data_IF_817263426375
#
_entry.id   IF_817263426375
#
_cell.length_a   1.000
_cell.length_b   1.000
_cell.length_c   1.000
_cell.angle_alpha   90.00
_cell.angle_beta   90.00
_cell.angle_gamma   90.00
#
_symmetry.space_group_name_H-M   'P 1'
#
loop_
_entity.id
_entity.type
_entity.pdbx_description
1 polymer ?
#
# COMPACT_ATOMS: atom_id res chain seq x y z
N UNK A 1 -0.54 -21.78 12.56
CA UNK A 1 -0.20 -20.82 13.32
C UNK A 1 -1.91 -19.82 14.01
N UNK A 2 -1.69 -19.65 15.08
CA UNK A 2 -3.02 -19.41 15.72
C UNK A 2 -3.62 -18.23 14.97
N UNK A 3 -5.05 -18.09 14.63
CA UNK A 3 -5.74 -16.96 14.09
C UNK A 3 -6.52 -16.54 14.97
N UNK A 4 -6.98 -15.23 15.22
CA UNK A 4 -7.51 -14.52 15.98
C UNK A 4 -8.90 -14.11 15.64
N UNK A 5 -9.93 -13.88 15.76
CA UNK A 5 -10.75 -13.02 14.85
C UNK A 5 -11.52 -12.03 15.76
N UNK A 6 -10.57 -10.74 15.42
CA UNK A 6 -10.93 -9.28 15.52
C UNK A 6 -11.45 -8.40 15.29
N UNK A 7 -12.70 -8.03 15.52
CA UNK A 7 -14.03 -7.35 14.67
C UNK A 7 -13.97 -8.01 13.25
N UNK A 8 -14.27 -9.05 13.35
CA UNK A 8 -15.10 -9.83 12.11
C UNK A 8 -14.04 -10.12 11.33
N UNK A 9 -12.47 -9.87 11.09
CA UNK A 9 -11.47 -10.29 10.86
C UNK A 9 -10.53 -11.19 11.28
N UNK A 10 -9.67 -11.74 10.29
CA UNK A 10 -8.85 -13.16 11.17
C UNK A 10 -7.80 -12.24 10.96
N UNK A 11 -6.82 -12.69 12.25
CA UNK A 11 -5.53 -11.81 12.39
C UNK A 11 -4.67 -12.86 12.57
N UNK A 12 -3.68 -13.02 11.64
CA UNK A 12 -2.63 -14.70 11.76
C UNK A 12 -1.19 -13.61 13.21
N UNK A 13 -1.16 -14.38 13.90
CA UNK A 13 -0.85 -14.37 15.17
C UNK A 13 0.38 -15.09 15.42
N UNK A 14 0.98 -14.86 15.99
CA UNK A 14 1.82 -15.51 16.88
C UNK A 14 2.42 -15.20 18.44
N UNK A 15 2.90 -15.79 19.38
CA UNK A 15 3.32 -15.67 20.51
C UNK A 15 4.29 -16.49 21.11
N UNK A 16 5.32 -15.94 21.15
CA UNK A 16 7.05 -16.65 21.61
C UNK A 16 7.34 -16.16 22.55
N UNK A 17 7.74 -17.35 23.66
CA UNK A 17 7.79 -17.22 25.12
C UNK A 17 6.84 -17.72 25.93
N UNK A 18 6.71 -17.82 27.16
CA UNK A 18 5.08 -18.75 28.11
C UNK A 18 5.04 -17.54 29.21
N UNK A 19 6.01 -17.26 29.34
CA UNK A 19 6.33 -16.24 30.95
C UNK A 19 6.77 -14.60 30.58
N UNK A 20 6.99 -13.46 31.61
CA UNK A 20 7.59 -12.28 31.46
C UNK A 20 6.70 -11.43 30.86
N UNK A 21 7.15 -10.21 30.78
CA UNK A 21 6.49 -9.47 30.28
C UNK A 21 6.57 -9.33 28.58
N UNK A 22 5.38 -8.51 28.28
CA UNK A 22 4.71 -8.69 27.24
C UNK A 22 5.67 -7.20 25.94
N UNK A 23 5.77 -8.30 24.74
CA UNK A 23 6.58 -7.23 23.87
C UNK A 23 5.73 -7.19 22.75
N UNK A 24 5.17 -6.33 21.71
CA UNK A 24 4.39 -6.50 20.27
C UNK A 24 5.54 -5.95 19.64
N UNK A 25 5.68 -6.81 17.98
CA UNK A 25 6.14 -6.69 17.47
C UNK A 25 5.10 -6.34 16.18
N UNK A 26 5.68 -5.18 15.44
CA UNK A 26 4.69 -4.87 14.35
C UNK A 26 5.80 -4.71 13.13
N UNK A 27 5.45 -5.32 11.98
CA UNK A 27 6.22 -4.87 10.78
C UNK A 27 5.52 -4.05 9.99
N UNK A 28 7.23 -3.55 9.29
CA UNK A 28 6.59 -2.08 8.25
C UNK A 28 6.06 -2.70 6.90
N UNK A 29 5.26 -1.27 6.37
CA UNK A 29 4.70 -1.53 4.93
C UNK A 29 3.62 -2.90 4.95
N UNK A 30 4.10 -3.79 3.22
CA UNK A 30 3.08 -4.94 3.76
C UNK A 30 3.48 -6.12 3.91
N UNK A 31 4.32 -6.09 5.00
CA UNK A 31 5.20 -7.48 5.20
C UNK A 31 4.50 -8.42 6.56
N UNK A 32 4.27 -9.62 6.28
CA UNK A 32 4.08 -10.50 7.16
C UNK A 32 4.99 -10.29 8.69
N UNK A 33 4.79 -10.97 9.91
CA UNK A 33 5.71 -11.04 10.81
C UNK A 33 5.92 -11.88 11.03
N UNK A 34 6.79 -12.72 9.68
CA UNK A 34 7.89 -13.62 9.79
C UNK A 34 9.34 -12.99 9.49
N UNK A 35 9.17 -11.89 9.48
CA UNK A 35 10.57 -11.39 8.91
C UNK A 35 11.55 -10.79 10.79
N UNK A 36 10.30 -10.84 12.02
CA UNK A 36 10.82 -11.10 13.53
C UNK A 36 10.98 -12.03 14.16
N UNK A 37 10.25 -13.23 13.42
CA UNK A 37 10.54 -14.94 14.07
C UNK A 37 12.34 -14.73 14.86
N UNK A 38 13.23 -14.53 14.13
CA UNK A 38 14.31 -14.51 14.83
C UNK A 38 14.52 -13.37 15.83
N UNK A 39 14.47 -12.33 15.76
CA UNK A 39 13.96 -11.46 17.09
C UNK A 39 13.57 -11.95 17.97
N UNK A 40 11.91 -12.20 17.76
CA UNK A 40 11.10 -12.62 18.73
C UNK A 40 11.66 -13.60 19.84
N UNK A 41 12.50 -14.39 19.10
CA UNK A 41 12.87 -15.98 19.90
C UNK A 41 14.34 -15.60 20.66
N UNK A 42 14.94 -14.26 20.23
CA UNK A 42 16.50 -13.71 20.78
C UNK A 42 15.49 -12.75 22.08
N UNK A 43 14.44 -11.96 22.61
CA UNK A 43 13.67 -11.55 23.45
C UNK A 43 12.78 -12.53 24.03
N UNK A 44 12.77 -13.86 23.42
CA UNK A 44 12.06 -14.72 24.28
C UNK A 44 13.13 -15.03 25.40
N UNK A 45 14.24 -15.43 24.59
CA UNK A 45 15.36 -16.49 25.45
C UNK A 45 15.66 -15.08 26.37
N UNK A 46 15.60 -13.88 26.91
CA UNK A 46 15.93 -12.77 27.63
C UNK A 46 14.95 -13.03 29.09
N UNK A 47 13.86 -13.38 28.97
CA UNK A 47 12.32 -13.53 29.69
C UNK A 47 11.24 -12.77 29.57
N UNK A 48 11.46 -12.09 28.10
CA UNK A 48 10.19 -11.51 27.63
C UNK A 48 9.06 -12.95 26.92
N UNK A 49 7.82 -12.08 26.75
CA UNK A 49 6.62 -12.44 25.92
C UNK A 49 6.14 -11.98 24.60
N UNK A 50 6.47 -12.00 23.72
CA UNK A 50 6.54 -11.94 22.25
C UNK A 50 5.58 -11.88 21.50
N UNK A 51 4.36 -10.74 21.42
CA UNK A 51 3.62 -11.03 20.07
C UNK A 51 3.75 -10.63 19.09
N UNK A 52 3.90 -11.49 18.25
CA UNK A 52 4.29 -11.15 16.33
C UNK A 52 2.40 -11.32 16.19
N UNK A 53 2.24 -10.35 14.97
CA UNK A 53 0.72 -10.67 13.98
C UNK A 53 0.86 -9.63 13.20
N UNK A 54 0.63 -10.19 12.22
CA UNK A 54 0.54 -9.51 10.72
C UNK A 54 -0.92 -8.79 10.94
N UNK A 55 -0.62 -7.72 10.41
CA UNK A 55 -1.44 -6.12 10.83
C UNK A 55 -2.45 -6.62 9.26
N UNK A 56 -3.60 -6.03 9.78
CA UNK A 56 -4.71 -6.36 8.59
C UNK A 56 -4.26 -5.84 6.97
N UNK A 57 -4.57 -6.75 6.00
CA UNK A 57 -4.10 -6.47 4.81
C UNK A 57 -2.56 -7.23 5.03
N UNK A 58 -2.10 -7.39 5.38
CA UNK A 58 -0.92 -8.13 5.07
C UNK A 58 -0.73 -9.60 5.80
N UNK A 59 0.25 -9.97 5.53
CA UNK A 59 0.94 -11.63 5.56
C UNK A 59 -0.48 -12.73 5.54
N UNK A 60 -0.77 -13.50 6.18
CA UNK A 60 -1.78 -14.05 6.25
C UNK A 60 -2.89 -13.65 6.83
N UNK A 61 -3.31 -12.55 7.49
CA UNK A 61 -4.39 -12.17 7.92
C UNK A 61 -5.39 -11.54 6.83
N UNK A 62 -7.28 -11.61 6.89
CA UNK A 62 -7.66 -11.14 6.27
C UNK A 62 -6.94 -9.95 4.94
N UNK A 63 -7.42 -9.71 3.27
CA UNK A 63 -7.38 -8.59 2.75
C UNK A 63 -8.55 -8.23 2.60
N UNK A 64 -8.37 -7.17 2.08
CA UNK A 64 -9.48 -6.14 1.15
C UNK A 64 -8.90 -4.99 0.76
N UNK A 65 -8.92 -5.13 -0.69
CA UNK A 65 -8.58 -4.00 -1.97
C UNK A 65 -10.01 -3.47 -2.23
N UNK A 66 -9.58 -2.07 -1.93
CA UNK A 66 -10.79 -1.09 -2.58
C UNK A 66 -9.76 -0.28 -3.58
N UNK A 67 -10.44 0.03 -4.34
CA UNK A 67 -9.62 0.87 -5.77
C UNK A 67 -8.10 0.50 -6.16
N UNK A 68 -7.80 -0.94 -7.08
CA UNK A 68 -7.11 -1.08 -6.50
C UNK A 68 -6.02 -0.68 -8.07
N UNK A 69 -5.00 -0.57 -7.80
CA UNK A 69 -4.22 0.50 -8.93
C UNK A 69 -3.40 -0.56 -9.73
N UNK A 70 -3.42 -0.15 -11.14
CA UNK A 70 -3.21 -1.07 -11.89
C UNK A 70 -3.12 -0.56 -13.05
N UNK A 71 -2.33 -1.16 -14.52
CA UNK A 71 -2.60 -0.65 -15.63
C UNK A 71 -1.56 0.55 -16.43
N UNK A 72 -1.74 0.35 -17.59
CA UNK A 72 -0.55 1.55 -18.47
C UNK A 72 -0.95 3.06 -17.93
N UNK A 73 -2.03 3.37 -17.25
CA UNK A 73 -1.68 5.04 -17.16
C UNK A 73 -1.35 5.28 -15.82
N UNK A 74 -1.73 5.02 -14.28
CA UNK A 74 -1.00 4.94 -13.48
C UNK A 74 0.70 4.38 -13.23
N UNK A 75 0.37 3.35 -13.90
CA UNK A 75 2.15 3.04 -14.43
C UNK A 75 2.78 4.44 -15.26
N UNK A 76 2.06 5.29 -15.72
CA UNK A 76 2.88 6.57 -16.50
C UNK A 76 3.06 7.17 -15.55
N UNK A 77 1.72 7.42 -15.06
CA UNK A 77 1.32 9.22 -14.05
C UNK A 77 1.93 8.81 -12.83
N UNK A 78 1.99 7.81 -12.10
CA UNK A 78 2.17 8.09 -10.98
C UNK A 78 4.26 8.06 -11.06
N UNK A 79 4.88 7.36 -11.55
CA UNK A 79 6.24 7.54 -11.28
C UNK A 79 6.52 9.14 -11.65
N UNK A 80 5.55 10.15 -12.63
CA UNK A 80 6.44 11.13 -13.23
C UNK A 80 5.61 12.10 -11.79
N UNK A 81 4.77 11.68 -11.35
CA UNK A 81 4.23 12.44 -10.09
C UNK A 81 5.07 12.39 -8.80
N UNK A 82 5.31 11.33 -8.53
CA UNK A 82 6.03 11.16 -7.36
C UNK A 82 7.77 11.20 -7.16
N UNK A 83 8.29 11.29 -8.71
CA UNK A 83 9.73 11.46 -8.93
C UNK A 83 9.91 12.38 -10.31
N UNK A 84 9.30 12.30 -11.26
CA UNK A 84 9.84 12.97 -12.34
C UNK A 84 9.54 14.53 -12.39
N UNK A 85 8.61 14.79 -12.19
CA UNK A 85 8.69 16.16 -11.53
C UNK A 85 9.96 16.98 -11.21
N UNK A 86 9.71 16.63 -9.94
CA UNK A 86 11.04 16.87 -8.91
C UNK A 86 12.45 16.79 -9.74
N UNK A 87 12.34 15.71 -10.37
CA UNK A 87 13.68 15.32 -11.16
C UNK A 87 13.86 16.78 -12.05
N UNK A 88 12.95 16.69 -12.81
CA UNK A 88 13.02 17.73 -14.02
C UNK A 88 12.71 19.08 -13.40
N UNK A 89 12.57 19.72 -11.91
CA UNK A 89 12.89 20.83 -11.51
C UNK A 89 14.14 20.70 -10.97
N UNK A 90 14.34 19.61 -10.60
CA UNK A 90 16.00 19.93 -10.54
C UNK A 90 16.79 20.15 -11.32
N UNK A 91 16.78 19.46 -12.60
CA UNK A 91 17.50 19.45 -13.35
C UNK A 91 17.31 20.98 -14.27
N UNK A 92 16.23 21.32 -13.97
CA UNK A 92 16.18 23.16 -14.94
C UNK A 92 16.52 23.94 -13.75
N UNK A 93 16.70 23.81 -12.45
CA UNK A 93 16.61 25.08 -11.69
C UNK A 93 17.46 24.72 -10.24
N UNK A 94 18.06 23.50 -9.93
CA UNK A 94 18.27 22.90 -9.03
C UNK A 94 17.28 22.73 -8.05
N UNK A 95 17.72 22.83 -6.59
CA UNK A 95 17.35 22.98 -5.61
C UNK A 95 16.01 24.01 -5.22
N UNK A 96 16.55 24.63 -5.71
CA UNK A 96 15.34 26.08 -5.45
C UNK A 96 14.15 25.93 -6.18
N UNK A 97 14.29 25.69 -7.48
CA UNK A 97 13.38 24.85 -8.51
C UNK A 97 12.41 24.11 -7.69
N UNK A 98 13.05 22.81 -6.99
CA UNK A 98 12.07 21.92 -6.22
C UNK A 98 11.42 22.31 -5.06
N UNK A 99 12.20 23.17 -4.73
CA UNK A 99 11.38 23.98 -3.21
C UNK A 99 9.79 24.93 -3.49
N UNK A 100 10.20 25.03 -4.93
CA UNK A 100 8.82 26.19 -5.83
C UNK A 100 8.17 25.02 -6.14
N UNK A 101 7.92 24.08 -6.65
CA UNK A 101 6.94 23.08 -6.74
C UNK A 101 5.85 22.66 -5.68
N UNK A 102 4.30 23.11 -5.89
CA UNK A 102 3.41 22.78 -5.05
C UNK A 102 3.23 22.43 -4.04
N UNK A 103 3.74 20.64 -4.49
CA UNK A 103 4.15 20.09 -3.41
C UNK A 103 5.24 20.20 -1.98
N UNK A 104 6.09 20.67 -2.49
CA UNK A 104 7.35 21.39 -1.58
C UNK A 104 6.80 22.28 -0.94
N UNK A 105 6.48 23.44 -1.83
CA UNK A 105 5.64 24.64 -0.82
C UNK A 105 5.03 24.48 0.44
N UNK A 106 3.70 23.13 0.00
CA UNK A 106 3.29 23.39 1.09
C UNK A 106 3.76 22.51 2.43
N UNK A 107 4.74 21.42 1.90
CA UNK A 107 5.73 21.22 3.44
C UNK A 107 6.40 22.13 3.61
N UNK A 108 7.26 22.89 3.06
CA UNK A 108 8.15 24.27 3.37
C UNK A 108 7.02 25.42 4.24
N UNK A 109 5.59 25.94 4.27
CA UNK A 109 4.97 25.90 4.66
C UNK A 109 4.69 25.91 5.92
N UNK A 110 4.43 24.59 5.94
CA UNK A 110 4.03 23.98 7.05
C UNK A 110 4.92 23.31 8.17
N UNK A 111 6.28 23.39 7.85
CA UNK A 111 7.62 23.88 8.45
C UNK A 111 8.96 23.95 7.87
N UNK A 112 9.13 24.96 7.89
CA UNK A 112 9.87 26.65 7.39
C UNK A 112 11.57 25.63 7.10
N UNK A 113 12.06 25.09 8.33
CA UNK A 113 13.32 24.31 8.51
C UNK A 113 13.06 23.20 7.43
N UNK A 114 12.33 22.83 6.67
CA UNK A 114 12.29 21.87 5.83
C UNK A 114 13.11 22.53 4.05
N UNK A 115 13.22 24.12 4.07
CA UNK A 115 13.76 24.69 3.43
C UNK A 115 15.25 24.56 2.98
N UNK A 116 15.65 24.95 4.54
CA UNK A 116 17.03 25.16 4.35
C UNK A 116 17.78 23.45 4.23
N UNK A 117 17.15 22.09 4.64
CA UNK A 117 17.78 21.39 4.31
C UNK A 117 17.26 20.62 3.09
N UNK A 118 16.35 21.07 2.34
CA UNK A 118 16.53 20.53 0.66
C UNK A 118 17.37 21.29 0.14
N UNK A 119 17.67 23.06 0.26
CA UNK A 119 18.58 23.63 -0.51
C UNK A 119 19.93 22.93 0.22
N UNK A 120 20.16 22.54 1.46
CA UNK A 120 21.26 22.09 1.38
C UNK A 120 21.80 21.06 0.82
N UNK A 121 20.86 20.21 0.21
CA UNK A 121 21.33 19.15 -1.07
C UNK A 121 21.66 19.40 -1.97
N UNK A 122 22.78 18.00 -2.48
CA UNK A 122 23.54 18.22 -3.92
C UNK A 122 22.27 17.73 -5.14
N UNK A 123 21.76 19.07 -5.69
CA UNK A 123 20.96 18.26 -6.92
C UNK A 123 21.14 17.73 -7.24
N UNK A 124 22.69 17.30 -8.02
CA UNK A 124 22.81 15.57 -8.45
C UNK A 124 22.56 14.28 -8.14
N UNK A 125 22.99 14.10 -6.80
CA UNK A 125 22.23 13.45 -5.56
C UNK A 125 21.16 13.02 -5.23
N UNK A 126 20.35 14.04 -5.26
CA UNK A 126 18.76 14.11 -5.49
C UNK A 126 18.41 13.53 -6.76
N UNK A 127 18.56 13.69 -7.86
CA UNK A 127 18.26 13.53 -9.34
C UNK A 127 18.80 12.08 -9.25
N UNK A 128 19.85 11.33 -8.82
CA UNK A 128 20.39 10.27 -9.28
C UNK A 128 19.76 9.06 -8.07
N UNK A 129 19.04 9.78 -6.55
CA UNK A 129 17.97 9.05 -5.98
C UNK A 129 16.75 8.88 -5.91
N UNK A 130 16.33 10.02 -6.44
CA UNK A 130 14.80 9.81 -7.48
C UNK A 130 14.68 9.30 -8.75
N UNK A 131 15.40 9.40 -9.55
CA UNK A 131 15.59 8.56 -10.88
C UNK A 131 15.61 6.98 -10.15
N UNK A 132 16.79 6.46 -9.52
CA UNK A 132 16.65 4.89 -9.07
C UNK A 132 15.45 4.60 -8.23
N UNK A 133 14.90 5.30 -8.04
CA UNK A 133 13.24 5.01 -6.89
C UNK A 133 12.05 4.68 -7.72
N UNK A 134 12.70 6.22 -9.05
CA UNK A 134 11.57 5.86 -10.32
C UNK A 134 11.65 4.59 -11.09
N UNK A 135 12.84 4.11 -11.31
CA UNK A 135 13.25 2.49 -12.27
C UNK A 135 12.37 1.63 -11.53
N UNK A 136 13.19 1.54 -10.36
CA UNK A 136 12.11 0.65 -8.82
C UNK A 136 10.58 0.32 -9.16
N UNK A 137 9.85 1.66 -8.79
CA UNK A 137 8.52 2.15 -9.32
C UNK A 137 7.76 1.32 -10.52
N UNK A 138 8.84 1.60 -11.83
CA UNK A 138 8.14 1.64 -12.99
C UNK A 138 8.79 0.09 -13.67
N UNK A 139 9.59 -0.58 -12.69
CA UNK A 139 9.79 -2.28 -12.35
C UNK A 139 8.26 -3.09 -12.29
N UNK A 140 7.84 -2.63 -11.06
CA UNK A 140 6.37 -2.93 -10.93
C UNK A 140 5.02 -2.61 -11.56
N UNK A 141 5.14 -1.75 -12.41
CA UNK A 141 4.06 -0.77 -13.25
C UNK A 141 3.47 -1.64 -14.39
N UNK A 142 3.90 -2.53 -14.90
CA UNK A 142 3.53 -3.42 -15.71
C UNK A 142 2.30 -4.69 -15.23
N UNK A 143 2.44 -5.07 -13.86
CA UNK A 143 1.39 -5.86 -12.76
C UNK A 143 0.10 -5.03 -13.02
N UNK A 144 -0.73 -6.26 -13.03
CA UNK A 144 -2.70 -6.23 -12.95
C UNK A 144 -2.66 -5.55 -11.67
N UNK A 145 -2.23 -5.94 -10.21
CA UNK A 145 -1.99 -4.81 -9.19
C UNK A 145 -0.63 -4.32 -8.85
N UNK A 146 -0.78 -2.50 -9.56
CA UNK A 146 0.80 -2.36 -9.45
C UNK A 146 1.71 -2.36 -8.28
N UNK A 147 3.05 -3.08 -8.82
CA UNK A 147 3.85 -3.56 -7.58
C UNK A 147 3.94 -5.48 -7.19
N UNK A 148 2.75 -6.14 -7.39
CA UNK A 148 2.55 -6.98 -7.16
C UNK A 148 2.63 -8.33 -8.22
N UNK A 149 3.25 -9.23 -8.44
CA UNK A 149 3.38 -10.20 -9.52
C UNK A 149 2.42 -10.71 -9.06
N UNK A 150 2.49 -11.71 -10.56
CA UNK A 150 0.89 -12.78 -10.70
C UNK A 150 1.11 -14.25 -9.61
N UNK A 151 2.34 -14.29 -9.61
CA UNK A 151 2.84 -15.26 -8.63
C UNK A 151 2.28 -15.19 -7.27
N UNK A 152 2.59 -14.14 -6.80
CA UNK A 152 2.45 -13.58 -5.56
C UNK A 152 0.56 -13.32 -4.97
N UNK A 153 0.19 -12.74 -6.56
CA UNK A 153 -1.25 -13.39 -6.39
C UNK A 153 -1.80 -14.43 -6.43
N UNK A 154 -1.26 -15.20 -7.41
CA UNK A 154 -1.63 -16.97 -7.05
C UNK A 154 -0.96 -17.48 -5.97
N UNK A 155 -0.60 -17.15 -4.94
CA UNK A 155 0.13 -17.67 -3.95
C UNK A 155 -0.76 -17.15 -2.61
N UNK A 156 -1.93 -16.13 -2.59
CA UNK A 156 -2.73 -16.12 -1.85
C UNK A 156 -3.63 -16.85 -1.35
N UNK A 157 -3.67 -17.23 0.00
CA UNK A 157 -4.67 -18.27 0.08
C UNK A 157 -5.67 -18.14 1.16
N UNK A 158 -5.53 -16.57 1.83
CA UNK A 158 -6.65 -15.79 2.76
C UNK A 158 -7.97 -15.41 2.01
N UNK A 159 -9.15 -15.29 2.68
CA UNK A 159 -9.87 -15.20 2.06
C UNK A 159 -9.47 -13.45 1.46
N UNK A 160 -10.15 -12.90 0.46
CA UNK A 160 -9.84 -11.88 -0.21
C UNK A 160 -11.05 -11.01 -0.82
N UNK A 161 -11.85 -10.37 -0.57
CA UNK A 161 -12.62 -9.13 -1.04
C UNK A 161 -12.34 -8.40 -2.15
N UNK A 162 -12.48 -7.96 -3.41
CA UNK A 162 -12.16 -7.15 -4.33
C UNK A 162 -13.24 -5.86 -4.58
N UNK A 163 -12.76 -4.56 -4.50
CA UNK A 163 -14.23 -4.02 -5.01
C UNK A 163 -13.37 -2.92 -5.88
N UNK A 164 -13.73 -3.05 -7.38
CA UNK A 164 -12.92 -2.45 -8.53
C UNK A 164 -13.06 -1.02 -8.44
N UNK A 165 -12.69 -0.18 -8.55
CA UNK A 165 -12.48 1.22 -8.79
C UNK A 165 -13.19 1.76 -10.34
N UNK A 166 -13.15 2.96 -10.84
CA UNK A 166 -13.84 3.11 -11.94
C UNK A 166 -13.24 4.71 -12.75
N UNK A 167 -11.90 5.12 -12.14
CA UNK A 167 -10.92 5.68 -12.76
C UNK A 167 -9.94 5.38 -13.65
N UNK A 168 -9.16 5.94 -14.48
CA UNK A 168 -7.45 5.37 -15.31
C UNK A 168 -6.90 5.15 -13.98
N UNK A 169 -6.80 5.44 -12.89
CA UNK A 169 -5.62 5.38 -12.02
C UNK A 169 -6.25 3.56 -11.21
N UNK A 170 -7.22 3.60 -11.25
CA UNK A 170 -7.80 2.24 -10.45
C UNK A 170 -9.34 1.80 -11.49
N UNK A 171 -8.88 1.46 -12.56
CA UNK A 171 -10.02 1.24 -13.30
C UNK A 171 -10.22 -0.48 -13.18
N UNK A 172 -11.53 -0.59 -13.49
CA UNK A 172 -12.54 -1.34 -13.04
C UNK A 172 -11.78 -2.82 -13.66
N UNK A 173 -10.63 -2.51 -14.79
CA UNK A 173 -9.86 -3.78 -15.25
C UNK A 173 -8.61 -4.89 -14.24
N UNK A 174 -8.46 -3.65 -13.59
CA UNK A 174 -7.51 -3.83 -12.64
C UNK A 174 -7.78 -4.63 -11.13
N UNK A 175 -9.22 -4.50 -10.98
CA UNK A 175 -9.56 -5.31 -10.06
C UNK A 175 -10.16 -6.49 -10.14
N UNK A 176 -10.53 -6.56 -11.58
CA UNK A 176 -10.94 -7.72 -12.52
C UNK A 176 -9.82 -8.77 -12.59
N UNK A 177 -8.73 -7.62 -12.92
CA UNK A 177 -7.16 -8.96 -13.19
C UNK A 177 -6.72 -9.44 -11.95
N UNK A 178 -7.26 -8.47 -10.76
CA UNK A 178 -6.45 -9.32 -9.50
C UNK A 178 -7.84 -10.72 -9.12
N UNK A 179 -9.12 -10.42 -9.29
CA UNK A 179 -9.90 -11.31 -8.85
C UNK A 179 -9.89 -12.75 -9.60
N UNK A 180 -9.44 -12.67 -10.89
CA UNK A 180 -8.83 -13.77 -11.80
C UNK A 180 -7.35 -14.18 -11.58
N UNK A 181 -6.57 -13.71 -10.54
CA UNK A 181 -5.60 -14.39 -10.15
C UNK A 181 -5.00 -14.66 -9.01
N UNK A 182 -6.25 -14.11 -7.74
CA UNK A 182 -6.45 -14.58 -6.54
C UNK A 182 -7.35 -15.47 -6.50
N UNK A 183 -6.71 -16.81 -6.03
CA UNK A 183 -8.10 -17.85 -6.08
C UNK A 183 -8.78 -17.91 -4.77
N UNK A 184 -9.91 -18.07 -4.88
CA UNK A 184 -10.86 -18.00 -4.09
C UNK A 184 -11.41 -16.65 -3.76
N UNK A 185 -11.09 -15.70 -4.20
CA UNK A 185 -11.27 -14.43 -4.13
C UNK A 185 -12.91 -13.76 -4.30
N UNK A 186 -13.16 -13.27 -3.60
CA UNK A 186 -14.71 -12.32 -3.80
C UNK A 186 -14.73 -11.17 -4.56
N UNK A 187 -15.58 -11.05 -5.43
CA UNK A 187 -16.18 -9.81 -6.03
C UNK A 187 -17.01 -9.12 -6.09
N UNK A 188 -17.29 -7.50 -5.34
CA UNK A 188 -18.54 -6.84 -5.07
C UNK A 188 -18.30 -5.70 -6.32
N UNK A 189 -19.29 -5.89 -7.73
CA UNK A 189 -19.42 -4.85 -8.45
C UNK A 189 -19.93 -3.72 -8.20
N UNK A 190 -19.88 -2.87 -8.06
CA UNK A 190 -20.69 -1.07 -7.62
C UNK A 190 -21.41 -1.20 -8.93
N UNK A 191 -21.39 -1.67 -9.70
CA UNK A 191 -22.05 -1.55 -11.00
C UNK A 191 -21.70 0.24 -11.55
N UNK A 192 -20.46 0.93 -11.44
CA UNK A 192 -20.01 1.80 -12.06
C UNK A 192 -19.41 1.97 -13.30
N UNK A 193 -19.83 2.43 -14.26
CA UNK A 193 -18.91 2.42 -15.98
C UNK A 193 -17.48 3.44 -15.37
N UNK A 194 -16.65 2.77 -16.38
CA UNK A 194 -15.71 3.66 -16.36
C UNK A 194 -15.46 4.86 -16.81
N UNK A 195 -14.88 5.77 -15.50
CA UNK A 195 -14.38 7.07 -16.30
C UNK A 195 -13.22 7.39 -17.07
N UNK A 196 -13.28 8.21 -17.92
CA UNK A 196 -12.17 8.93 -18.17
C UNK A 196 -11.32 9.88 -18.13
N UNK A 197 -11.28 9.87 -16.50
CA UNK A 197 -10.57 10.99 -15.60
C UNK A 197 -9.28 10.39 -14.40
N UNK A 198 -8.30 11.03 -14.53
CA UNK A 198 -7.40 10.63 -14.34
C UNK A 198 -7.52 10.10 -13.07
N UNK A 199 -8.20 10.46 -11.77
CA UNK A 199 -8.30 10.22 -10.65
C UNK A 199 -9.93 10.58 -9.97
N UNK A 200 -10.79 10.03 -9.68
CA UNK A 200 -11.88 10.31 -8.87
C UNK A 200 -11.44 11.05 -7.39
N UNK A 201 -12.17 11.61 -7.24
CA UNK A 201 -11.86 12.25 -5.27
C UNK A 201 -12.16 10.93 -4.89
N UNK A 202 -11.66 10.32 -3.74
CA UNK A 202 -12.40 9.26 -2.56
C UNK A 202 -13.85 10.43 -2.22
N UNK A 203 -13.79 11.54 -1.79
CA UNK A 203 -15.16 11.88 -1.08
C UNK A 203 -16.67 11.60 -2.07
N UNK A 204 -16.22 11.87 -3.72
CA UNK A 204 -16.99 11.20 -4.51
C UNK A 204 -17.74 10.25 -4.43
N UNK A 205 -16.92 9.25 -4.09
CA UNK A 205 -17.51 7.80 -3.62
C UNK A 205 -18.81 7.96 -2.26
N UNK A 206 -18.56 8.99 -1.86
CA UNK A 206 -20.00 9.28 -0.27
C UNK A 206 -21.04 8.10 -1.23
N UNK A 207 -21.91 8.40 -1.97
CA UNK A 207 -22.78 7.83 -2.23
C UNK A 207 -22.86 6.11 -2.04
N UNK A 208 -21.80 5.72 -2.51
CA UNK A 208 -21.55 4.10 -2.60
C UNK A 208 -21.14 3.80 -1.09
N UNK A 209 -20.48 4.01 -0.71
CA UNK A 209 -20.21 3.93 1.40
C UNK A 209 -20.96 2.85 1.65
N UNK A 210 -22.28 3.22 1.51
CA UNK A 210 -23.75 2.09 2.38
C UNK A 210 -23.31 0.81 2.08
N UNK A 211 -23.47 0.92 0.78
CA UNK A 211 -23.27 -0.61 -0.28
C UNK A 211 -21.33 -1.32 0.06
N UNK A 212 -20.46 -0.36 0.47
CA UNK A 212 -19.25 -0.78 0.37
C UNK A 212 -18.99 -1.57 1.54
N UNK A 213 -19.81 -0.82 2.71
CA UNK A 213 -20.21 -1.06 4.04
C UNK A 213 -20.56 -2.49 4.22
N UNK A 214 -21.76 -2.66 3.64
CA UNK A 214 -22.31 -4.12 3.71
C UNK A 214 -21.81 -5.03 3.02
N UNK A 215 -21.20 -4.85 1.79
CA UNK A 215 -20.39 -5.92 1.37
C UNK A 215 -18.99 -6.36 2.30
N UNK A 216 -18.45 -5.16 2.61
CA UNK A 216 -16.85 -5.69 3.61
C UNK A 216 -17.33 -5.90 4.98
N UNK A 217 -18.65 -5.90 5.44
CA UNK A 217 -18.79 -6.42 6.51
C UNK A 217 -20.11 -8.07 6.33
N UNK A 218 -20.61 -8.16 5.36
CA UNK A 218 -20.94 -9.56 4.78
C UNK A 218 -19.95 -10.38 4.87
N UNK A 219 -19.05 -9.78 3.79
CA UNK A 219 -17.93 -10.86 3.78
C UNK A 219 -17.05 -11.01 5.19
N UNK A 220 -17.21 -9.93 6.20
CA UNK A 220 -16.05 -10.47 7.63
C UNK A 220 -17.34 -11.66 8.46
N UNK A 221 -18.45 -11.58 8.03
CA UNK A 221 -19.61 -12.74 8.83
C UNK A 221 -19.22 -13.50 8.33
N UNK A 222 -19.08 -14.02 6.79
CA UNK A 222 -18.57 -15.45 6.80
C UNK A 222 -17.03 -15.83 6.33
N UNK A 223 -16.24 -15.60 6.80
CA UNK A 223 -14.98 -15.54 6.91
C UNK A 223 -14.91 -14.94 8.32
#
# INVERSE_FOLDING_TARGET
MPNATVRGLNINYEIIGDDGPWVALITGGRRGYQEFVPLANRLAGQGFRVLLHDRRNTGSSDIKLLRVTGGAFPARRLPEMYYGQFITAAQKGGMEAVCATDMWKERIDSNPANREKLMAMDPADFIATLSRWKELFEAGAHYPVMGVTDEELNGLKMPTLIIPGNDNTHASASGRAAHERIPGSEMFDLGLEDEDVPLIPYPDWAPHEPRIAEALTGFMRRH
#
